data_IF_615746201154
#
_entry.id   IF_615746201154
#
_cell.length_a   1.000
_cell.length_b   1.000
_cell.length_c   1.000
_cell.angle_alpha   90.00
_cell.angle_beta   90.00
_cell.angle_gamma   90.00
#
_symmetry.space_group_name_H-M   'P 1'
#
loop_
_entity.id
_entity.type
_entity.pdbx_description
1 polymer ?
#
# COMPACT_ATOMS: atom_id res chain seq x y z
N UNK A 1 -49.18 -5.14 -0.82
CA UNK A 1 -48.99 -4.22 -0.13
C UNK A 1 -47.78 -4.09 0.69
N UNK A 2 -46.70 -3.32 0.85
CA UNK A 2 -45.46 -3.06 1.61
C UNK A 2 -44.26 -4.26 1.88
N UNK A 3 -43.80 -4.48 0.94
CA UNK A 3 -42.47 -3.45 1.05
C UNK A 3 -41.64 -2.86 2.19
N UNK A 4 -40.25 -3.24 2.02
CA UNK A 4 -39.09 -2.50 2.64
C UNK A 4 -38.91 -3.96 3.56
N UNK A 5 -37.50 -3.59 4.15
CA UNK A 5 -36.02 -3.35 3.77
C UNK A 5 -35.17 -4.29 3.79
N UNK A 6 -34.73 -4.67 2.29
CA UNK A 6 -33.60 -5.34 1.99
C UNK A 6 -32.15 -3.85 2.39
N UNK A 7 -31.13 -4.39 3.42
CA UNK A 7 -30.25 -3.42 4.11
C UNK A 7 -28.94 -4.24 4.55
N UNK A 8 -27.69 -4.86 3.40
CA UNK A 8 -27.10 -3.06 3.10
C UNK A 8 -26.24 -4.24 2.37
N UNK A 9 -26.01 -4.20 0.96
CA UNK A 9 -24.99 -4.80 0.09
C UNK A 9 -24.00 -4.19 0.32
N UNK A 10 -23.22 -4.35 1.35
CA UNK A 10 -21.62 -3.38 1.67
C UNK A 10 -20.99 -3.70 0.12
N UNK A 11 -21.06 -2.44 -0.88
CA UNK A 11 -20.80 -1.75 -2.16
C UNK A 11 -18.82 -2.38 -2.18
N UNK A 12 -18.98 -2.95 -3.75
CA UNK A 12 -18.02 -3.49 -4.40
C UNK A 12 -17.11 -2.66 -3.93
N UNK A 13 -15.28 -3.41 -3.33
CA UNK A 13 -14.09 -2.96 -3.49
C UNK A 13 -13.41 -4.02 -4.10
N UNK A 14 -12.66 -3.75 -4.97
CA UNK A 14 -11.91 -4.51 -5.88
C UNK A 14 -10.91 -4.96 -5.57
N UNK A 15 -11.30 -6.29 -4.80
CA UNK A 15 -10.29 -6.80 -4.12
C UNK A 15 -8.81 -7.43 -5.19
N UNK A 16 -7.68 -6.98 -5.58
CA UNK A 16 -6.69 -7.25 -6.38
C UNK A 16 -6.25 -8.59 -5.84
N UNK A 17 -6.07 -9.56 -6.70
CA UNK A 17 -6.92 -11.26 -6.74
C UNK A 17 -5.09 -11.72 -6.31
N UNK A 18 -5.63 -12.46 -5.17
CA UNK A 18 -3.97 -13.45 -5.29
C UNK A 18 -4.36 -14.14 -4.19
N UNK A 19 -4.92 -14.24 -3.26
CA UNK A 19 -5.28 -15.21 -2.61
C UNK A 19 -7.26 -15.50 -2.06
N UNK A 20 -7.45 -16.65 -1.68
CA UNK A 20 -8.73 -16.99 -1.70
C UNK A 20 -9.57 -16.28 -0.22
N UNK A 21 -10.62 -15.86 -0.71
CA UNK A 21 -11.45 -15.22 0.18
C UNK A 21 -11.84 -15.79 1.51
N UNK A 22 -11.54 -17.39 1.78
CA UNK A 22 -11.56 -17.56 3.02
C UNK A 22 -10.30 -17.49 3.71
N UNK A 23 -9.56 -17.51 3.27
CA UNK A 23 -8.06 -17.15 4.09
C UNK A 23 -8.26 -15.07 4.11
N UNK A 24 -8.25 -14.62 5.09
CA UNK A 24 -8.26 -12.70 5.54
C UNK A 24 -7.45 -12.14 4.92
N UNK A 25 -7.37 -11.05 4.67
CA UNK A 25 -6.16 -9.82 4.65
C UNK A 25 -4.84 -10.35 5.39
N UNK A 26 -3.92 -10.50 4.24
CA UNK A 26 -2.69 -10.36 5.21
C UNK A 26 -1.45 -9.41 5.43
N UNK A 27 -1.13 -9.12 6.92
CA UNK A 27 -0.53 -8.76 7.10
C UNK A 27 0.83 -9.62 7.70
N UNK A 28 2.24 -9.03 7.28
CA UNK A 28 3.17 -9.76 8.04
C UNK A 28 2.88 -9.26 9.65
N UNK A 29 3.47 -10.45 10.93
CA UNK A 29 3.19 -10.23 12.13
C UNK A 29 4.44 -9.05 13.16
N UNK A 30 5.72 -9.12 11.82
CA UNK A 30 6.36 -8.09 12.15
C UNK A 30 6.26 -6.78 11.91
N UNK A 31 5.48 -6.94 11.27
CA UNK A 31 4.34 -5.21 10.87
C UNK A 31 3.64 -4.83 11.85
N UNK A 32 2.70 -5.91 12.58
CA UNK A 32 1.50 -5.53 13.20
C UNK A 32 2.08 -5.22 14.94
N UNK A 33 3.52 -5.99 15.25
CA UNK A 33 4.11 -5.65 16.07
C UNK A 33 4.59 -3.88 16.33
N UNK A 34 5.20 -4.23 15.08
CA UNK A 34 5.83 -2.34 14.90
C UNK A 34 4.72 -1.62 15.49
N UNK A 35 3.78 -1.81 14.99
CA UNK A 35 2.31 -0.87 14.61
C UNK A 35 2.02 -0.43 16.54
N UNK A 36 1.57 -1.78 16.61
CA UNK A 36 1.14 -1.92 17.98
C UNK A 36 2.24 -1.17 18.70
N UNK A 37 3.59 -1.12 19.24
CA UNK A 37 4.89 -1.25 19.73
C UNK A 37 4.92 0.63 19.56
N UNK A 38 4.31 1.13 18.65
CA UNK A 38 4.14 2.70 18.10
C UNK A 38 2.96 3.17 18.10
N UNK A 39 1.82 2.70 18.63
CA UNK A 39 0.41 2.92 19.17
C UNK A 39 0.56 3.45 20.78
N UNK A 40 1.34 2.50 20.97
CA UNK A 40 1.70 2.72 22.41
C UNK A 40 3.13 3.63 22.74
N UNK A 41 3.48 4.35 21.77
CA UNK A 41 4.52 5.47 21.93
C UNK A 41 4.30 6.81 21.48
N UNK A 42 4.31 7.46 22.18
CA UNK A 42 3.69 9.14 21.46
C UNK A 42 4.74 9.38 20.13
N UNK A 43 6.10 8.91 20.09
CA UNK A 43 6.62 9.06 18.85
C UNK A 43 6.48 8.77 17.61
N UNK A 44 5.81 9.15 16.74
CA UNK A 44 5.49 8.40 15.33
C UNK A 44 6.79 8.27 14.92
N UNK A 45 7.63 7.41 14.97
CA UNK A 45 8.84 6.63 14.29
C UNK A 45 8.57 6.19 12.60
N UNK A 46 9.30 6.10 11.59
CA UNK A 46 9.04 6.04 10.32
C UNK A 46 9.40 4.26 10.40
N UNK A 47 8.37 3.39 10.08
CA UNK A 47 8.55 2.43 10.02
C UNK A 47 9.55 1.91 8.59
N UNK A 48 10.24 1.40 9.15
CA UNK A 48 10.75 -0.07 7.82
C UNK A 48 10.04 -1.10 7.42
N UNK A 49 9.78 -1.03 6.41
CA UNK A 49 9.22 -2.84 6.25
C UNK A 49 9.88 -2.99 4.74
N UNK A 50 10.17 -4.28 4.52
CA UNK A 50 10.30 -5.56 3.47
C UNK A 50 9.34 -6.05 2.91
N UNK A 51 8.11 -5.90 4.05
CA UNK A 51 6.76 -6.86 3.37
C UNK A 51 5.80 -5.91 2.03
N UNK A 52 6.61 -5.62 1.16
CA UNK A 52 5.42 -5.13 0.04
C UNK A 52 4.28 -5.99 0.00
N UNK A 53 4.01 -7.12 0.36
CA UNK A 53 2.80 -7.91 0.17
C UNK A 53 1.88 -7.70 1.33
N UNK A 54 2.09 -6.92 2.32
CA UNK A 54 1.14 -6.32 3.27
C UNK A 54 -0.20 -5.45 2.70
N UNK A 55 -1.30 -5.92 3.41
CA UNK A 55 -2.06 -4.92 2.80
C UNK A 55 -2.32 -4.17 4.38
N UNK A 56 -2.68 -2.77 3.34
CA UNK A 56 -2.82 -1.88 4.00
C UNK A 56 -4.18 -2.28 5.13
N UNK A 57 -4.28 -1.79 7.00
CA UNK A 57 -5.54 -1.72 7.26
C UNK A 57 -5.85 -0.50 8.03
N UNK A 58 -6.80 -0.36 8.26
CA UNK A 58 -7.55 1.19 8.74
C UNK A 58 -6.55 1.56 9.76
N UNK A 59 -6.07 0.61 10.41
CA UNK A 59 -4.90 0.85 11.89
C UNK A 59 -3.60 1.56 11.50
N UNK A 60 -3.42 1.20 10.31
CA UNK A 60 -1.99 2.30 9.90
C UNK A 60 -2.18 3.25 9.15
N UNK A 61 -3.16 4.50 9.40
CA UNK A 61 -3.82 5.52 8.98
C UNK A 61 -2.70 6.34 9.86
N UNK A 62 -2.18 7.39 8.86
CA UNK A 62 -1.42 8.54 9.55
C UNK A 62 -0.09 7.95 10.47
N UNK A 63 0.36 7.27 9.91
CA UNK A 63 1.64 6.32 10.07
C UNK A 63 2.66 6.32 8.80
N UNK A 64 4.11 6.64 8.73
CA UNK A 64 4.63 6.53 8.14
C UNK A 64 5.19 5.69 7.76
N UNK A 65 5.39 4.75 6.66
CA UNK A 65 5.75 3.35 6.37
C UNK A 65 6.66 3.48 5.28
N UNK A 66 8.32 3.82 5.58
CA UNK A 66 9.28 3.28 3.85
C UNK A 66 8.97 1.93 4.00
N UNK A 67 8.89 1.23 2.57
CA UNK A 67 8.56 0.45 1.64
C UNK A 67 10.12 0.26 0.88
N UNK A 68 10.56 -1.11 0.91
CA UNK A 68 11.47 -1.22 0.00
C UNK A 68 11.35 -1.83 -1.13
N UNK A 69 11.68 -0.69 -1.90
CA UNK A 69 12.23 -0.90 -3.57
C UNK A 69 12.86 -1.62 -4.29
N UNK A 70 13.50 -2.17 -3.39
CA UNK A 70 14.77 -3.55 -4.19
C UNK A 70 16.43 -2.43 -4.33
N UNK A 71 16.17 -1.13 -3.89
CA UNK A 71 17.19 -0.33 -3.74
C UNK A 71 17.41 0.53 -2.23
N UNK A 72 16.35 1.50 -1.86
CA UNK A 72 16.01 2.38 -1.11
C UNK A 72 14.74 1.98 -0.52
N UNK A 73 14.39 2.59 0.89
CA UNK A 73 13.14 3.02 1.36
C UNK A 73 12.38 3.94 1.15
N UNK A 74 11.42 3.95 0.36
CA UNK A 74 10.19 4.96 -0.38
C UNK A 74 9.17 5.30 0.94
N UNK A 75 9.56 6.72 1.69
CA UNK A 75 8.68 6.78 3.13
C UNK A 75 7.09 6.94 1.92
N UNK A 76 6.23 6.86 2.56
CA UNK A 76 4.90 6.45 2.20
C UNK A 76 4.34 7.13 3.71
N UNK A 77 3.71 7.71 3.43
CA UNK A 77 2.72 8.36 4.48
C UNK A 77 1.07 7.71 3.93
N UNK A 78 0.85 6.73 5.07
CA UNK A 78 -0.67 6.44 4.61
C UNK A 78 -2.13 7.03 4.71
N UNK A 79 -2.86 7.11 3.81
CA UNK A 79 -4.47 7.78 3.46
C UNK A 79 -5.19 6.40 4.05
N UNK A 80 -6.99 6.88 4.17
CA UNK A 80 -7.66 6.28 4.52
C UNK A 80 -8.10 5.71 2.95
N UNK A 81 -7.85 6.65 1.74
CA UNK A 81 -7.85 5.75 0.95
C UNK A 81 -6.97 4.76 -0.01
N UNK A 82 -6.22 4.62 1.04
CA UNK A 82 -4.99 3.29 0.59
C UNK A 82 -5.49 1.97 1.28
N UNK A 83 -6.57 2.14 2.13
CA UNK A 83 -6.72 1.19 3.02
C UNK A 83 -7.52 -0.16 1.57
N UNK A 84 -6.65 -1.30 2.07
CA UNK A 84 -7.35 -2.87 1.14
C UNK A 84 -6.08 -2.90 0.03
N UNK A 85 -5.13 -1.87 -0.01
CA UNK A 85 -4.13 -1.69 -0.99
C UNK A 85 -2.77 -2.37 -0.57
N UNK A 86 -1.97 -2.90 -1.19
CA UNK A 86 -0.98 -3.55 -0.85
C UNK A 86 0.02 -2.37 -1.00
N UNK A 87 1.11 -2.36 0.03
CA UNK A 87 2.58 -1.45 0.29
C UNK A 87 3.12 -1.81 -0.86
N UNK A 88 3.41 -2.57 -1.85
CA UNK A 88 4.23 -2.76 -2.86
C UNK A 88 3.80 -1.80 -3.92
N UNK A 89 1.94 -1.87 -4.13
CA UNK A 89 1.85 -0.99 -4.92
C UNK A 89 2.47 0.91 -5.27
N UNK A 90 2.54 1.03 -3.72
CA UNK A 90 3.36 2.45 -3.68
C UNK A 90 4.63 2.63 -3.99
N UNK A 91 5.25 1.65 -4.24
CA UNK A 91 6.80 1.38 -4.32
C UNK A 91 7.22 0.97 -5.91
N UNK A 92 7.13 1.90 -6.70
CA UNK A 92 7.93 1.13 -8.28
C UNK A 92 8.84 0.73 -8.25
N UNK A 93 8.89 -0.44 -8.60
CA UNK A 93 10.38 -1.09 -8.26
C UNK A 93 11.17 -1.04 -9.97
N UNK A 94 10.87 -0.57 -10.81
CA UNK A 94 11.66 -0.32 -12.14
C UNK A 94 10.96 1.11 -12.21
N UNK A 95 12.04 1.98 -13.11
CA UNK A 95 12.22 3.16 -13.37
C UNK A 95 12.04 2.88 -15.01
N UNK A 96 10.74 3.18 -15.65
CA UNK A 96 10.87 3.13 -17.16
C UNK A 96 10.98 4.73 -17.71
N UNK A 97 11.97 4.34 -18.15
CA UNK A 97 12.60 5.68 -18.93
C UNK A 97 12.18 5.78 -20.28
N UNK A 98 10.99 5.17 -20.92
CA UNK A 98 10.58 5.40 -22.32
C UNK A 98 11.34 4.81 -23.07
N UNK A 99 10.09 4.42 -24.41
CA UNK A 99 11.19 3.64 -25.38
C UNK A 99 11.71 5.20 -26.04
N UNK A 100 13.07 5.41 -25.90
CA UNK A 100 13.83 6.74 -27.06
C UNK A 100 14.03 6.48 -28.01
N UNK A 101 12.34 6.48 -28.45
CA UNK A 101 12.53 6.83 -29.98
C UNK A 101 13.74 7.83 -30.74
N UNK A 102 15.06 7.70 -30.46
CA UNK A 102 15.58 8.48 -31.18
C UNK A 102 15.73 9.41 -32.13
N UNK A 103 14.95 10.08 -31.95
CA UNK A 103 14.88 11.60 -32.61
C UNK A 103 15.97 12.44 -32.07
N UNK A 104 17.05 12.30 -33.19
CA UNK A 104 18.01 13.16 -33.74
C UNK A 104 18.08 14.49 -32.96
N UNK A 105 18.76 14.67 -31.97
CA UNK A 105 19.53 16.19 -31.72
C UNK A 105 20.36 16.13 -31.68
N UNK A 106 21.02 16.49 -32.87
CA UNK A 106 22.37 16.48 -32.94
C UNK A 106 22.70 18.78 -32.70
N UNK A 107 23.09 18.07 -31.38
CA UNK A 107 23.15 19.85 -30.74
C UNK A 107 24.82 20.00 -31.12
N UNK A 108 24.59 20.77 -32.41
CA UNK A 108 25.99 21.98 -32.83
C UNK A 108 26.30 22.53 -31.49
N UNK A 109 26.97 22.71 -30.93
CA UNK A 109 28.02 24.05 -30.80
C UNK A 109 29.81 23.69 -30.29
#
# INVERSE_FOLDING_TARGET
MSASRCGTTFKGENIKMGRSLKKGPFVDEHLMKKVEAQANDEKKKVIKTWSRRSTIFPSFIGYTIAVYDGRKHVPVYIQEDMVGHKLGEFAPTRTYKGHAADDKKTRRK
#
